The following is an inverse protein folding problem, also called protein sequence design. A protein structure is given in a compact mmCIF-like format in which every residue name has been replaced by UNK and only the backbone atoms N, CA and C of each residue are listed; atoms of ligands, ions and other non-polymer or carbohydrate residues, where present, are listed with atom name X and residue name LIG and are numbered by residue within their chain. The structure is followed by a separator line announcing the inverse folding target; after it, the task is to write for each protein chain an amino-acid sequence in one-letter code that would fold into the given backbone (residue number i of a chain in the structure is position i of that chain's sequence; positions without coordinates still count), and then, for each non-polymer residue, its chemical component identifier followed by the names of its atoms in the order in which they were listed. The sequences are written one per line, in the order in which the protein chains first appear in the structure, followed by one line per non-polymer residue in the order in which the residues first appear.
data_IF_245449074061
#
_entry.id   IF_245449074061
#
_cell.length_a   1.000
_cell.length_b   1.000
_cell.length_c   1.000
_cell.angle_alpha   90.00
_cell.angle_beta   90.00
_cell.angle_gamma   90.00
#
_symmetry.space_group_name_H-M   'P 1'
#
loop_
_entity.id
_entity.type
_entity.pdbx_description
1 polymer ?
#
# COMPACT_ATOMS: atom_id res chain seq x y z
N UNK A 1 17.35 -6.36 -21.58
CA UNK A 1 17.48 -6.52 -20.14
C UNK A 1 16.33 -7.55 -19.75
N UNK A 2 16.34 -8.77 -19.33
CA UNK A 2 15.61 -9.97 -19.22
C UNK A 2 15.20 -9.58 -17.10
N UNK A 3 14.02 -9.16 -16.64
CA UNK A 3 13.51 -9.67 -15.59
C UNK A 3 13.43 -8.85 -14.38
N UNK A 4 13.38 -7.51 -14.00
CA UNK A 4 12.76 -6.80 -13.59
C UNK A 4 11.60 -7.95 -12.37
N UNK A 5 12.06 -8.05 -11.20
CA UNK A 5 10.93 -8.77 -10.43
C UNK A 5 10.12 -8.02 -10.32
N UNK A 6 8.94 -8.17 -10.54
CA UNK A 6 7.55 -6.77 -10.38
C UNK A 6 7.60 -6.59 -8.49
N UNK A 7 7.72 -6.04 -8.33
CA UNK A 7 8.16 -5.55 -6.94
C UNK A 7 6.46 -4.96 -6.32
N UNK A 8 5.55 -6.17 -5.63
CA UNK A 8 4.12 -5.59 -5.33
C UNK A 8 4.05 -4.43 -5.14
N UNK A 9 3.06 -3.92 -5.52
CA UNK A 9 2.28 -3.15 -5.69
C UNK A 9 0.55 -3.35 -5.71
N UNK A 10 -0.63 -2.84 -4.65
CA UNK A 10 -1.75 -3.16 -4.14
C UNK A 10 -2.30 -2.72 -5.41
N UNK A 11 -3.41 -3.71 -5.71
CA UNK A 11 -3.95 -3.18 -6.95
C UNK A 11 -4.96 -1.79 -7.02
N UNK A 12 -4.87 -1.25 -8.08
CA UNK A 12 -5.34 0.01 -8.34
C UNK A 12 -7.16 -0.27 -8.49
N UNK A 13 -7.90 1.00 -7.74
CA UNK A 13 -9.57 0.77 -7.62
C UNK A 13 -9.83 -0.50 -6.94
N UNK A 14 -9.52 -0.76 -6.42
CA UNK A 14 -10.31 -2.02 -5.06
C UNK A 14 -10.10 -1.58 -3.80
N UNK A 15 -11.20 -2.13 -3.14
CA UNK A 15 -12.06 -1.64 -1.65
C UNK A 15 -12.73 -3.00 -1.52
N UNK A 16 -12.66 -2.88 -0.11
CA UNK A 16 -13.46 -4.17 0.63
C UNK A 16 -13.46 -4.29 2.62
N UNK A 17 -13.99 -5.30 2.84
CA UNK A 17 -13.70 -5.33 4.35
C UNK A 17 -13.63 -6.00 4.78
N UNK A 18 -12.04 -6.15 5.68
CA UNK A 18 -11.94 -7.30 6.24
C UNK A 18 -12.58 -7.98 7.72
N UNK A 19 -13.06 -9.12 7.80
CA UNK A 19 -14.18 -10.17 8.31
C UNK A 19 -15.46 -9.05 8.55
N UNK A 20 -15.95 -8.27 7.62
CA UNK A 20 -17.06 -7.64 7.48
C UNK A 20 -16.78 -6.46 8.02
N UNK A 21 -16.16 -5.98 8.98
CA UNK A 21 -16.01 -4.74 10.08
C UNK A 21 -14.93 -3.58 9.53
N UNK A 22 -14.05 -3.87 9.47
CA UNK A 22 -12.66 -2.95 8.42
C UNK A 22 -12.44 -2.54 7.21
N UNK A 23 -13.32 -1.35 6.79
CA UNK A 23 -13.25 -0.99 5.47
C UNK A 23 -11.68 -1.05 5.23
N UNK A 24 -11.30 -0.71 3.75
CA UNK A 24 -10.17 -0.10 3.43
C UNK A 24 -10.52 -0.29 1.88
N UNK A 25 -9.50 0.98 1.36
CA UNK A 25 -9.68 1.31 -0.14
C UNK A 25 -8.13 1.28 -0.67
N UNK A 26 -8.02 1.22 -1.90
CA UNK A 26 -7.45 1.83 -2.99
C UNK A 26 -7.64 1.95 -4.44
N UNK A 27 -7.44 3.24 -4.60
CA UNK A 27 -7.81 4.43 -5.34
C UNK A 27 -6.97 3.93 -6.54
N UNK A 28 -7.70 4.81 -8.11
CA UNK A 28 -7.05 4.44 -9.20
C UNK A 28 -5.21 4.78 -8.95
N UNK A 29 -4.88 5.34 -8.32
CA UNK A 29 -3.23 5.14 -8.17
C UNK A 29 -2.45 4.41 -6.53
N UNK A 30 -3.31 3.21 -6.44
CA UNK A 30 -3.17 2.51 -5.43
C UNK A 30 -2.62 3.31 -3.90
N UNK A 31 -3.08 3.77 -4.01
CA UNK A 31 -3.06 4.96 -2.80
C UNK A 31 -4.29 4.43 -1.91
N UNK A 32 -3.79 4.43 -0.65
CA UNK A 32 -5.07 4.06 0.75
C UNK A 32 -6.03 5.14 0.65
N UNK A 33 -6.26 5.93 -0.43
CA UNK A 33 -7.42 6.96 -0.25
C UNK A 33 -9.07 6.50 -0.88
N UNK A 34 -9.99 6.79 -0.51
CA UNK A 34 -11.73 6.96 -0.59
C UNK A 34 -11.73 7.37 -1.80
N UNK A 35 -10.92 8.62 -2.37
CA UNK A 35 -11.35 9.33 -3.33
C UNK A 35 -10.14 8.77 -4.59
N UNK A 36 -10.58 9.13 -5.74
CA UNK A 36 -9.40 8.69 -6.90
C UNK A 36 -8.45 10.28 -6.74
N UNK A 37 -7.36 10.00 -7.33
CA UNK A 37 -6.62 11.43 -7.25
C UNK A 37 -6.52 12.30 -8.43
N UNK A 38 -6.57 13.07 -7.67
CA UNK A 38 -6.86 14.61 -9.07
C UNK A 38 -5.62 15.17 -8.77
N UNK A 39 -4.99 15.73 -10.02
CA UNK A 39 -3.63 16.11 -10.30
C UNK A 39 -4.23 18.09 -9.85
N UNK A 40 -5.65 18.20 -9.81
CA UNK A 40 -6.25 19.78 -9.53
C UNK A 40 -6.17 19.97 -7.96
N UNK A 41 -6.69 18.82 -7.29
CA UNK A 41 -6.08 18.59 -5.97
C UNK A 41 -5.22 18.94 -5.45
N UNK A 42 -4.15 18.73 -6.14
CA UNK A 42 -2.43 18.70 -5.52
C UNK A 42 -2.59 18.16 -4.07
N UNK A 43 -1.62 17.04 -4.42
CA UNK A 43 -1.58 16.63 -3.18
C UNK A 43 -0.43 16.87 -2.00
N UNK A 44 -1.48 17.94 -1.14
CA UNK A 44 -0.88 19.01 -0.25
C UNK A 44 0.18 18.49 0.58
N UNK A 45 0.00 16.59 0.85
CA UNK A 45 0.90 15.91 1.47
C UNK A 45 0.44 14.42 0.28
N UNK A 46 1.94 13.64 0.43
CA UNK A 46 2.22 12.26 -0.24
C UNK A 46 2.92 11.59 1.47
N UNK A 47 1.91 10.61 1.75
CA UNK A 47 2.53 9.95 2.59
C UNK A 47 3.07 8.65 2.12
N UNK A 48 4.33 8.14 2.05
CA UNK A 48 4.90 7.15 1.79
C UNK A 48 5.71 5.94 2.79
N UNK A 49 5.29 4.46 2.49
CA UNK A 49 5.65 3.83 3.99
C UNK A 49 5.17 2.40 3.99
N UNK A 50 5.20 1.92 4.87
CA UNK A 50 5.08 0.39 5.02
C UNK A 50 3.84 -0.13 5.17
N UNK A 51 3.94 -1.60 6.29
CA UNK A 51 3.13 -1.48 7.09
C UNK A 51 2.58 -0.74 8.23
N UNK A 52 3.45 0.20 8.59
CA UNK A 52 3.07 1.56 9.63
C UNK A 52 2.03 2.50 8.74
N UNK A 53 2.19 3.07 7.65
CA UNK A 53 1.64 4.22 6.63
C UNK A 53 0.19 2.73 6.60
N UNK A 54 0.14 1.69 5.77
CA UNK A 54 -0.70 0.90 5.24
C UNK A 54 -1.64 0.63 6.56
N UNK A 55 -1.22 0.48 8.08
CA UNK A 55 -2.10 -0.51 9.41
C UNK A 55 -3.09 -1.60 8.74
N UNK A 56 -3.05 -2.30 7.51
CA UNK A 56 -3.29 -3.39 7.65
C UNK A 56 -4.78 -3.39 7.43
N UNK A 57 -5.09 -4.89 7.52
CA UNK A 57 -6.71 -5.42 7.69
C UNK A 57 -7.50 -5.01 8.96
N UNK A 58 -6.83 -5.32 9.91
CA UNK A 58 -7.61 -5.41 11.52
C UNK A 58 -7.58 -3.80 11.89
N UNK A 59 -7.58 -2.19 10.90
CA UNK A 59 -7.74 -1.11 11.53
C UNK A 59 -8.61 -0.84 10.06
N UNK A 60 -9.26 0.02 11.02
CA UNK A 60 -10.84 0.63 9.97
C UNK A 60 -9.98 2.10 9.45
N UNK A 61 -10.49 1.97 7.57
CA UNK A 61 -9.68 2.96 6.74
C UNK A 61 -9.67 4.36 7.57
N UNK A 62 -10.81 4.85 8.41
CA UNK A 62 -10.99 6.27 9.59
C UNK A 62 -9.82 6.07 9.83
N UNK A 63 -9.44 5.29 10.92
CA UNK A 63 -8.27 5.01 11.87
C UNK A 63 -7.18 4.79 11.53
N UNK A 64 -6.75 4.98 10.35
CA UNK A 64 -5.70 4.43 9.64
C UNK A 64 -4.81 6.19 9.86
N UNK A 65 -2.85 5.69 9.99
CA UNK A 65 -2.36 6.85 9.86
C UNK A 65 -2.58 8.45 8.72
N UNK A 66 -2.98 7.94 7.36
CA UNK A 66 -3.26 8.67 6.70
C UNK A 66 -4.68 9.84 6.35
N UNK A 67 -5.61 8.77 7.10
CA UNK A 67 -7.18 10.08 7.44
C UNK A 67 -6.75 10.32 8.77
N UNK A 68 -6.01 10.07 9.24
CA UNK A 68 -5.82 10.67 11.11
C UNK A 68 -5.02 12.11 10.69
N UNK A 69 -3.79 11.44 10.00
CA UNK A 69 -2.84 12.93 9.70
C UNK A 69 -3.55 14.16 8.90
N UNK A 70 -4.59 13.12 7.83
CA UNK A 70 -5.79 14.41 7.03
C UNK A 70 -6.84 15.21 8.08
N UNK A 71 -7.18 14.54 8.83
CA UNK A 71 -7.92 14.55 10.12
C UNK A 71 -7.05 16.61 11.00
N UNK A 72 -5.90 16.25 11.20
CA UNK A 72 -5.21 16.94 12.47
C UNK A 72 -4.85 17.76 11.82
N UNK A 73 -4.01 17.69 10.36
CA UNK A 73 -3.85 19.13 9.17
C UNK A 73 -5.04 20.05 9.22
N UNK A 74 -6.22 19.22 9.30
CA UNK A 74 -7.64 20.24 8.93
C UNK A 74 -8.49 20.61 7.63
N UNK A 75 -9.42 21.52 7.55
CA UNK A 75 -10.01 21.28 6.25
C UNK A 75 -9.05 22.15 5.42
N UNK A 76 -8.76 21.20 4.13
CA UNK A 76 -8.59 21.95 2.55
C UNK A 76 -7.49 21.04 2.43
N UNK A 77 -6.54 20.11 3.05
CA UNK A 77 -5.45 19.03 2.88
C UNK A 77 -6.07 18.06 2.48
N UNK A 78 -5.14 17.53 1.63
CA UNK A 78 -5.79 16.08 1.30
C UNK A 78 -4.31 14.95 1.69
N UNK A 79 -4.36 13.83 2.73
CA UNK A 79 -3.30 13.14 2.99
C UNK A 79 -2.93 11.74 1.57
N UNK A 80 -2.66 12.06 0.67
CA UNK A 80 -2.32 10.96 -0.40
C UNK A 80 -1.50 9.94 0.01
N UNK A 81 -1.72 9.01 0.73
CA UNK A 81 -1.22 7.73 1.41
C UNK A 81 -0.91 6.17 0.51
N UNK A 82 0.62 6.42 0.34
CA UNK A 82 0.94 5.32 -0.65
C UNK A 82 1.70 4.27 0.31
N UNK A 83 1.09 2.86 0.22
CA UNK A 83 2.27 2.01 1.28
C UNK A 83 1.93 0.56 0.84
N UNK A 84 2.17 0.07 1.25
CA UNK A 84 2.38 -1.97 1.30
C UNK A 84 3.07 -2.80 2.22
N UNK A 85 2.09 -3.90 3.23
CA UNK A 85 3.12 -4.53 3.82
C UNK A 85 4.21 -4.87 3.62
N UNK A 86 5.69 -4.90 4.25
CA UNK A 86 6.78 -5.43 3.98
C UNK A 86 7.25 -4.73 3.22
N UNK A 87 7.20 -3.76 2.27
CA UNK A 87 7.75 -2.88 1.68
C UNK A 87 8.93 -2.03 2.60
N UNK A 88 9.93 -1.64 1.76
CA UNK A 88 11.54 -0.97 2.02
C UNK A 88 11.18 0.16 1.44
N UNK A 89 11.95 1.19 2.18
CA UNK A 89 12.23 2.40 1.30
C UNK A 89 12.84 1.99 -0.44
N UNK A 90 13.13 1.20 -0.29
CA UNK A 90 13.74 0.86 -2.18
C UNK A 90 12.41 0.99 -2.56
N UNK A 91 11.49 -0.49 -2.08
CA UNK A 91 10.46 -0.38 -2.63
C UNK A 91 9.60 0.64 -2.89
N UNK A 92 9.54 1.65 -1.94
CA UNK A 92 8.33 3.01 -2.11
C UNK A 92 9.22 4.02 -2.88
N UNK A 93 10.70 3.61 -3.44
CA UNK A 93 11.37 4.45 -4.41
C UNK A 93 10.75 4.49 -5.53
N UNK A 94 10.73 2.95 -5.99
CA UNK A 94 10.11 2.36 -7.33
C UNK A 94 8.95 2.45 -7.57
N UNK A 95 7.61 2.74 -6.10
CA UNK A 95 6.44 3.48 -6.61
C UNK A 95 6.45 4.39 -7.33
N UNK A 96 7.39 5.34 -6.69
CA UNK A 96 7.63 6.89 -6.85
C UNK A 96 8.30 7.16 -8.55
N UNK A 97 9.21 6.18 -8.65
CA UNK A 97 9.75 6.01 -10.00
C UNK A 97 8.85 5.87 -10.89
N UNK A 98 7.44 4.47 -10.89
CA UNK A 98 6.91 4.24 -12.06
C UNK A 98 5.17 5.74 -11.31
N UNK A 99 5.43 6.45 -10.69
CA UNK A 99 4.25 7.70 -11.10
C UNK A 99 4.83 8.41 -10.48
N UNK A 100 5.62 9.23 -11.73
CA UNK A 100 6.34 9.98 -11.18
C UNK A 100 5.39 11.76 -10.91
N UNK A 101 4.33 11.40 -11.79
CA UNK A 101 3.26 12.52 -11.90
C UNK A 101 2.92 12.53 -10.16
N UNK A 102 2.80 11.88 -9.07
CA UNK A 102 2.22 11.70 -7.72
C UNK A 102 3.50 12.39 -7.13
N UNK A 103 4.77 11.87 -7.26
CA UNK A 103 5.79 13.30 -7.14
C UNK A 103 5.88 14.50 -7.25
N UNK A 104 5.78 14.34 -8.54
CA UNK A 104 5.93 15.89 -8.99
C UNK A 104 5.18 17.19 -8.33
N UNK A 105 3.67 16.50 -8.18
CA UNK A 105 2.51 16.81 -7.68
C UNK A 105 2.81 17.74 -6.38
N UNK A 106 3.29 16.90 -5.39
CA UNK A 106 3.30 16.62 -3.92
C UNK A 106 3.97 18.11 -3.73
N UNK A 107 3.17 18.83 -2.45
CA UNK A 107 3.64 19.69 -2.04
C UNK A 107 4.56 19.65 -0.81
N UNK A 108 4.32 18.28 -0.13
CA UNK A 108 4.96 18.08 1.11
C UNK A 108 5.00 16.35 0.73
N UNK A 109 6.50 15.88 0.84
CA UNK A 109 6.53 13.82 0.86
C UNK A 109 7.25 13.78 2.41
N UNK A 110 6.48 13.07 2.83
CA UNK A 110 6.51 12.51 4.40
C UNK A 110 6.91 10.46 3.93
N UNK A 111 7.88 10.71 4.37
CA UNK A 111 9.09 9.31 3.83
C UNK A 111 8.73 8.41 5.25
N UNK A 112 7.95 7.60 6.07
CA UNK A 112 8.44 6.56 6.97
C UNK A 112 9.85 5.62 6.93
N UNK A 113 10.56 6.06 7.33
CA UNK A 113 11.93 5.59 7.55
C UNK A 113 12.31 4.72 8.45
N UNK A 114 12.60 2.99 8.05
CA UNK A 114 12.61 2.03 8.63
C UNK A 114 14.48 1.82 8.53
N UNK A 115 14.64 1.65 10.05
CA UNK A 115 16.03 0.86 10.21
C UNK A 115 16.28 -0.13 9.15
N UNK A 116 17.34 -0.06 8.13
CA UNK A 116 17.63 -1.38 7.18
C UNK A 116 16.94 -1.16 5.93
N UNK A 117 15.96 -0.13 5.90
CA UNK A 117 15.13 0.20 4.94
C UNK A 117 15.62 0.19 3.24
N UNK A 118 16.92 0.71 3.27
CA UNK A 118 17.85 0.97 2.09
C UNK A 118 18.48 0.02 2.01
N UNK A 119 18.78 -1.29 2.75
CA UNK A 119 19.69 -2.21 1.70
C UNK A 119 19.45 -2.89 0.70
N UNK A 120 17.87 -2.88 0.29
CA UNK A 120 17.48 -3.09 -1.16
C UNK A 120 16.26 -3.61 -0.93
N UNK A 121 15.93 -3.89 -1.90
CA UNK A 121 14.43 -3.88 -2.13
C UNK A 121 13.60 -5.73 -1.38
N UNK A 122 12.38 -5.65 -0.75
CA UNK A 122 11.84 -6.70 -0.18
C UNK A 122 10.96 -7.24 -1.70
N UNK A 123 11.65 -8.62 -2.10
CA UNK A 123 10.22 -9.29 -3.10
C UNK A 123 8.81 -9.72 -2.50
N UNK A 124 9.18 -9.16 -1.05
CA UNK A 124 7.50 -9.74 -0.71
C UNK A 124 6.19 -9.70 -1.24
N UNK A 125 5.72 -10.52 -1.64
CA UNK A 125 4.76 -11.15 -2.41
C UNK A 125 3.00 -10.26 -2.66
N UNK A 126 2.79 -10.02 -1.17
CA UNK A 126 1.52 -9.25 -0.67
C UNK A 126 -0.29 -9.71 -0.97
N UNK A 127 0.45 -10.72 -2.11
CA UNK A 127 -1.22 -10.99 -3.41
C UNK A 127 -2.23 -11.66 -2.62
N UNK A 128 -1.68 -12.80 -1.27
CA UNK A 128 -2.79 -13.25 -0.19
C UNK A 128 -3.03 -12.38 0.77
N UNK A 129 -2.66 -11.10 0.87
CA UNK A 129 -3.04 -10.13 2.01
C UNK A 129 -4.32 -8.92 1.27
N UNK A 130 -3.94 -8.92 0.39
CA UNK A 130 -4.77 -7.57 -0.74
C UNK A 130 -3.94 -8.44 -2.01
N UNK A 131 -5.27 -9.09 -2.98
CA UNK A 131 -5.27 -9.64 -4.08
C UNK A 131 -4.99 -8.74 -5.11
N UNK A 132 -3.76 -9.13 -6.10
CA UNK A 132 -3.57 -8.55 -7.25
C UNK A 132 -4.65 -8.00 -8.48
N UNK A 133 -5.56 -9.75 -7.94
CA UNK A 133 -6.90 -9.61 -9.11
C UNK A 133 -7.82 -10.28 -8.30
N UNK A 134 -9.06 -10.21 -8.57
CA UNK A 134 -10.44 -10.79 -8.05
C UNK A 134 -10.12 -12.51 -8.38
N UNK A 135 -10.09 -13.10 -6.99
CA UNK A 135 -9.77 -14.92 -6.69
C UNK A 135 -11.50 -15.02 -8.12
N UNK A 136 -11.40 -15.94 -8.44
CA UNK A 136 -12.38 -16.51 -8.97
C UNK A 136 -13.35 -17.62 -8.09
N UNK A 137 -12.55 -18.10 -7.70
CA UNK A 137 -13.28 -19.16 -6.26
C UNK A 137 -12.69 -18.23 -5.02
N UNK A 138 -13.03 -18.30 -3.97
CA UNK A 138 -13.05 -18.03 -2.71
C UNK A 138 -12.30 -19.18 -2.32
N UNK A 139 -12.71 -20.22 -2.23
CA UNK A 139 -11.87 -21.56 -1.52
C UNK A 139 -10.50 -21.92 -1.71
N UNK A 140 -10.65 -21.48 -2.91
CA UNK A 140 -8.84 -21.85 -3.82
C UNK A 140 -8.00 -20.62 -3.09
N UNK A 141 -8.51 -19.55 -2.92
CA UNK A 141 -8.27 -18.45 -2.10
C UNK A 141 -7.45 -18.65 -0.72
N UNK A 142 -8.42 -19.03 0.31
CA UNK A 142 -8.46 -19.46 1.39
C UNK A 142 -6.97 -20.50 1.62
N UNK A 143 -7.20 -21.58 0.84
CA UNK A 143 -6.01 -22.40 0.42
C UNK A 143 -4.65 -21.92 0.17
N UNK A 144 -4.89 -20.55 -0.91
CA UNK A 144 -3.49 -19.79 -0.81
C UNK A 144 -2.92 -18.75 0.34
N UNK A 145 -3.84 -18.62 0.86
CA UNK A 145 -3.61 -18.04 2.40
C UNK A 145 -3.10 -18.51 3.64
N UNK A 146 -3.71 -20.18 3.33
CA UNK A 146 -2.96 -21.43 4.66
C UNK A 146 -1.75 -21.68 3.66
N UNK A 147 -1.66 -22.10 2.90
CA UNK A 147 -0.12 -22.43 2.51
C UNK A 147 0.95 -21.19 2.81
N UNK A 148 0.20 -20.00 2.67
CA UNK A 148 1.51 -18.77 2.91
C UNK A 148 1.87 -18.27 4.31
N UNK A 149 0.85 -18.77 4.98
CA UNK A 149 1.03 -18.91 6.69
C UNK A 149 1.99 -19.93 7.12
N UNK A 150 2.33 -21.05 6.17
CA UNK A 150 3.37 -21.97 6.34
C UNK A 150 4.96 -22.40 5.93
N UNK A 151 5.56 -21.36 6.47
CA UNK A 151 6.98 -20.96 5.66
C UNK A 151 7.39 -22.77 5.54
N UNK A 152 8.07 -22.83 3.96
CA UNK A 152 8.27 -23.88 3.78
C UNK A 152 9.73 -23.80 4.88
N UNK A 153 10.08 -24.51 5.97
CA UNK A 153 11.32 -25.11 6.38
C UNK A 153 12.09 -25.65 5.25
N UNK A 154 13.46 -24.95 4.62
CA UNK A 154 13.76 -25.57 4.10
C UNK A 154 15.04 -25.93 4.98
N UNK A 155 14.66 -27.02 5.67
CA UNK A 155 16.13 -27.85 6.13
C UNK A 155 16.94 -27.47 4.90
N UNK A 156 18.37 -27.02 5.56
CA UNK A 156 19.47 -26.45 4.94
C UNK A 156 20.52 -28.21 5.56
#
# INVERSE_FOLDING_TARGET
MRGAAREYILAANQHGRFLNRNAWYFNDRHMGNISNWRQEKHPDFLLIGDSIVLGGNPINHDDKLGPLLEKELGAGSTVWSVAAGGWTNVNEMVYLDRNPDVLQNADTVIVEYMGGGLAGANPWPGYYVFPDHKPWLLTSYFSQICAGCFPRVHNQ
#
